data_IF_806066244365
#
_entry.id   IF_806066244365
#
_cell.length_a   1.000
_cell.length_b   1.000
_cell.length_c   1.000
_cell.angle_alpha   90.00
_cell.angle_beta   90.00
_cell.angle_gamma   90.00
#
_symmetry.space_group_name_H-M   'P 1'
#
loop_
_entity.id
_entity.type
_entity.pdbx_description
1 polymer ?
#
# COMPACT_ATOMS: atom_id res chain seq x y z
N UNK A 1 18.99 4.52 -4.92
CA UNK A 1 20.12 5.15 -5.83
C UNK A 1 19.06 6.69 -6.31
N UNK A 2 20.25 7.26 -6.80
CA UNK A 2 19.56 8.91 -7.49
C UNK A 2 19.41 8.26 -8.61
N UNK A 3 19.58 7.56 -9.31
CA UNK A 3 19.41 7.20 -10.53
C UNK A 3 17.26 6.02 -9.98
N UNK A 4 17.35 5.75 -8.89
CA UNK A 4 15.80 5.20 -8.84
C UNK A 4 15.19 6.66 -8.31
N UNK A 5 15.44 7.29 -8.15
CA UNK A 5 15.11 8.81 -8.02
C UNK A 5 14.84 9.23 -9.26
N UNK A 6 15.63 9.70 -10.05
CA UNK A 6 15.72 10.23 -11.14
C UNK A 6 14.17 9.53 -11.90
N UNK A 7 14.62 8.33 -12.29
CA UNK A 7 13.71 7.35 -13.28
C UNK A 7 12.34 7.60 -12.64
N UNK A 8 12.12 7.29 -11.33
CA UNK A 8 10.86 6.90 -10.46
C UNK A 8 10.07 8.39 -10.05
N UNK A 9 10.36 8.99 -9.05
CA UNK A 9 10.23 10.45 -8.74
C UNK A 9 9.20 11.27 -9.31
N UNK A 10 10.30 11.40 -10.47
CA UNK A 10 9.14 12.84 -11.49
C UNK A 10 7.37 12.50 -10.94
N UNK A 11 7.51 11.37 -11.65
CA UNK A 11 5.96 10.86 -12.74
C UNK A 11 5.33 10.73 -11.47
N UNK A 12 5.88 10.22 -10.35
CA UNK A 12 5.19 10.10 -8.92
C UNK A 12 4.51 11.13 -8.22
N UNK A 13 5.34 11.98 -8.32
CA UNK A 13 4.84 13.91 -7.57
C UNK A 13 4.00 14.32 -8.29
N UNK A 14 4.31 13.98 -9.77
CA UNK A 14 3.08 14.76 -10.74
C UNK A 14 2.11 14.20 -10.63
N UNK A 15 2.29 12.58 -10.39
CA UNK A 15 0.74 12.19 -10.46
C UNK A 15 0.22 11.31 -11.78
N UNK A 16 1.52 11.38 -12.63
CA UNK A 16 1.13 10.48 -13.77
C UNK A 16 1.55 9.49 -13.65
N UNK A 17 2.15 8.71 -12.74
CA UNK A 17 2.24 7.25 -12.41
C UNK A 17 1.61 7.11 -11.12
N UNK A 18 1.23 5.89 -10.22
CA UNK A 18 1.26 5.70 -9.51
C UNK A 18 1.76 4.75 -8.47
N UNK A 19 1.83 4.51 -7.19
CA UNK A 19 2.69 3.18 -6.73
C UNK A 19 1.79 2.50 -5.79
N UNK A 20 2.21 1.34 -5.46
CA UNK A 20 1.62 -0.22 -4.78
C UNK A 20 2.54 -0.48 -3.71
N UNK A 21 2.06 -0.40 -2.30
CA UNK A 21 3.19 -0.63 -1.15
C UNK A 21 3.21 -2.06 -1.19
N UNK A 22 4.09 -3.23 -1.48
CA UNK A 22 4.04 -4.43 -1.52
C UNK A 22 4.63 -5.10 -0.37
N UNK A 23 4.34 -4.92 0.77
CA UNK A 23 4.70 -5.59 2.18
C UNK A 23 3.77 -6.91 2.93
N UNK A 24 2.69 -7.09 2.49
CA UNK A 24 1.54 -8.50 3.19
C UNK A 24 1.72 -9.42 2.35
N UNK A 25 2.21 -10.78 2.93
CA UNK A 25 1.35 -11.80 2.60
C UNK A 25 1.02 -12.39 2.98
N UNK A 26 0.20 -13.67 2.66
CA UNK A 26 -0.41 -14.31 3.34
C UNK A 26 -0.42 -15.14 4.66
N UNK A 27 0.89 -15.25 4.32
CA UNK A 27 1.69 -15.73 5.84
C UNK A 27 1.81 -14.95 6.40
N UNK A 28 1.94 -13.27 6.22
CA UNK A 28 3.39 -12.39 6.88
C UNK A 28 1.76 -11.25 6.92
N UNK A 29 0.95 -11.15 7.74
CA UNK A 29 0.34 -9.59 7.80
C UNK A 29 0.76 -8.54 9.02
N UNK A 30 0.62 -8.94 9.89
CA UNK A 30 0.78 -8.30 11.11
C UNK A 30 2.75 -9.06 11.64
N UNK A 31 2.78 -9.97 11.58
CA UNK A 31 4.25 -10.36 11.69
C UNK A 31 5.05 -10.31 10.02
N UNK A 32 5.27 -8.99 9.64
CA UNK A 32 5.56 -8.68 8.72
C UNK A 32 6.64 -8.74 8.35
N UNK A 33 7.75 -9.18 9.63
CA UNK A 33 9.29 -9.57 9.31
C UNK A 33 9.08 -11.40 9.08
N UNK A 34 8.21 -11.84 8.78
CA UNK A 34 8.54 -13.16 8.70
C UNK A 34 7.60 -13.33 7.06
N UNK A 35 7.98 -12.46 6.26
CA UNK A 35 7.67 -11.98 5.23
C UNK A 35 8.55 -13.60 4.15
N UNK A 36 7.78 -14.13 2.79
CA UNK A 36 9.13 -14.91 2.38
C UNK A 36 9.14 -14.91 0.91
N UNK A 37 8.38 -13.48 0.55
CA UNK A 37 8.84 -13.25 -1.13
C UNK A 37 10.74 -13.34 -1.30
N UNK A 38 11.71 -14.05 -1.97
CA UNK A 38 12.51 -13.97 -1.48
C UNK A 38 13.19 -13.02 -3.29
N UNK A 39 13.90 -12.78 -3.09
CA UNK A 39 15.10 -12.00 -4.10
C UNK A 39 16.54 -12.49 -3.70
N UNK A 40 17.09 -13.44 -4.72
CA UNK A 40 18.32 -13.38 -4.90
C UNK A 40 19.14 -12.90 -5.80
N UNK A 41 20.26 -11.73 -5.27
CA UNK A 41 21.11 -11.63 -6.77
C UNK A 41 22.13 -12.31 -7.13
N UNK A 42 21.62 -12.27 -8.38
CA UNK A 42 22.59 -13.11 -9.93
C UNK A 42 23.17 -11.83 -10.53
N UNK A 43 24.63 -11.52 -10.78
CA UNK A 43 24.88 -10.45 -11.13
C UNK A 43 25.02 -9.36 -10.91
N UNK A 44 24.61 -8.37 -11.87
CA UNK A 44 23.56 -7.41 -11.53
C UNK A 44 22.17 -6.44 -11.44
N UNK A 45 21.37 -8.09 -11.27
CA UNK A 45 19.98 -8.12 -10.92
C UNK A 45 19.33 -8.82 -9.83
N UNK A 46 18.66 -8.62 -9.27
CA UNK A 46 18.29 -9.43 -8.15
C UNK A 46 16.77 -10.26 -9.11
N UNK A 47 16.57 -11.49 -8.95
CA UNK A 47 15.78 -12.48 -8.96
C UNK A 47 14.59 -12.45 -8.01
N UNK A 48 13.58 -12.06 -8.39
CA UNK A 48 12.28 -12.13 -7.19
C UNK A 48 11.27 -13.30 -7.72
N UNK A 49 11.39 -14.05 -6.61
CA UNK A 49 10.10 -14.80 -6.78
C UNK A 49 9.38 -14.74 -5.55
N UNK A 50 8.11 -14.93 -5.47
CA UNK A 50 6.74 -15.26 -4.01
C UNK A 50 5.86 -14.43 -4.40
N UNK A 51 4.88 -14.40 -3.40
CA UNK A 51 3.52 -13.30 -3.45
C UNK A 51 3.57 -12.10 -2.52
N UNK A 52 2.89 -11.37 -2.84
CA UNK A 52 1.85 -10.60 -2.13
C UNK A 52 0.38 -10.04 -1.61
N UNK A 53 -0.09 -10.29 -0.26
CA UNK A 53 -1.21 -10.13 -0.83
C UNK A 53 -2.27 -8.73 -0.17
N UNK A 54 -3.15 -8.63 -1.06
CA UNK A 54 -4.25 -7.26 -0.24
C UNK A 54 -3.29 -5.81 -0.93
N UNK A 55 -2.72 -6.18 -1.91
CA UNK A 55 -2.14 -4.67 -2.65
C UNK A 55 -2.44 -4.04 -3.02
N UNK A 56 -2.95 -2.81 -2.19
CA UNK A 56 -3.74 -1.90 -3.11
C UNK A 56 -3.60 -1.35 -4.12
N UNK A 57 -4.32 -0.74 -5.13
CA UNK A 57 -3.90 -0.53 -6.48
C UNK A 57 -3.37 -1.10 -7.52
N UNK A 58 -2.98 -2.65 -7.46
CA UNK A 58 -2.83 -3.64 -8.13
C UNK A 58 -2.94 -3.66 -9.20
N UNK A 59 -2.77 -4.11 -9.88
CA UNK A 59 -2.89 -4.01 -11.61
C UNK A 59 -3.75 -2.57 -12.15
N UNK A 60 -3.49 -1.81 -11.63
CA UNK A 60 -3.40 -0.07 -12.40
C UNK A 60 -2.31 0.52 -11.82
N UNK A 61 -1.40 0.37 -10.79
CA UNK A 61 -0.65 1.29 -10.22
C UNK A 61 0.87 0.64 -11.37
N UNK A 62 1.86 1.67 -11.68
CA UNK A 62 3.12 1.70 -12.58
C UNK A 62 3.92 1.18 -12.36
N UNK A 63 4.00 1.37 -10.70
CA UNK A 63 5.36 1.38 -9.67
C UNK A 63 4.88 0.59 -8.42
N UNK A 64 5.91 -0.84 -8.27
CA UNK A 64 5.58 -1.44 -7.02
C UNK A 64 6.70 -1.07 -6.04
N UNK A 65 6.62 -0.71 -4.87
CA UNK A 65 7.38 -0.97 -3.85
C UNK A 65 7.78 -2.24 -2.95
N UNK A 66 8.29 -2.97 -3.22
CA UNK A 66 8.37 -4.20 -2.72
C UNK A 66 8.94 -4.99 -1.75
N UNK A 67 8.94 -5.49 -0.85
CA UNK A 67 9.62 -5.37 0.72
C UNK A 67 9.87 -7.28 0.00
N UNK A 68 11.53 -7.62 0.44
CA UNK A 68 11.65 -8.98 -0.32
C UNK A 68 13.08 -9.69 0.64
N UNK A 69 12.91 -10.14 1.02
CA UNK A 69 14.33 -11.18 1.61
C UNK A 69 15.16 -11.48 0.84
N UNK A 70 16.02 -11.09 1.04
CA UNK A 70 17.74 -11.22 0.57
C UNK A 70 18.62 -11.75 1.29
N UNK A 71 18.27 -12.08 2.90
CA UNK A 71 19.09 -12.91 3.48
C UNK A 71 17.63 -13.58 4.68
N UNK A 72 18.71 -15.03 5.23
CA UNK A 72 17.96 -14.99 6.44
C UNK A 72 18.00 -14.90 7.99
N UNK A 73 17.87 -13.39 7.72
CA UNK A 73 18.43 -12.99 9.06
C UNK A 73 17.43 -12.37 10.10
N UNK A 74 16.23 -12.79 10.19
CA UNK A 74 15.38 -12.18 10.54
C UNK A 74 14.63 -10.77 9.80
N UNK A 75 14.39 -9.98 10.43
CA UNK A 75 13.90 -8.51 10.06
C UNK A 75 15.05 -7.81 9.13
N UNK A 76 16.24 -7.96 9.81
CA UNK A 76 17.61 -7.71 8.81
C UNK A 76 18.02 -8.70 7.59
N UNK A 77 17.28 -9.14 6.94
CA UNK A 77 17.29 -9.90 5.83
C UNK A 77 16.41 -9.45 5.26
N UNK A 78 15.46 -8.31 5.15
CA UNK A 78 14.67 -7.60 4.15
C UNK A 78 15.46 -6.64 3.68
N UNK A 79 15.30 -6.45 2.18
CA UNK A 79 15.21 -5.21 1.17
C UNK A 79 13.71 -4.59 0.72
N UNK A 80 14.22 -3.77 -0.09
CA UNK A 80 13.11 -3.21 -0.44
C UNK A 80 13.52 -2.70 -1.81
N UNK A 81 12.76 -3.07 -2.77
CA UNK A 81 13.27 -3.10 -4.25
C UNK A 81 11.72 -2.13 -4.89
N UNK A 82 12.00 -1.53 -5.89
CA UNK A 82 10.95 -0.45 -6.96
C UNK A 82 11.22 -1.04 -8.08
N UNK A 83 10.24 -1.77 -8.64
CA UNK A 83 9.72 -2.72 -9.78
C UNK A 83 8.58 -1.88 -10.70
N UNK A 84 8.74 -1.59 -11.91
CA UNK A 84 7.62 -1.39 -12.88
C UNK A 84 6.99 -2.67 -12.67
N UNK A 85 5.98 -2.42 -12.81
CA UNK A 85 4.42 -3.13 -12.75
C UNK A 85 4.27 -3.98 -14.01
N UNK A 86 4.64 -3.40 -14.80
CA UNK A 86 4.82 -4.42 -16.10
C UNK A 86 5.47 -5.30 -16.50
N UNK A 87 7.13 -5.31 -15.25
CA UNK A 87 7.77 -6.13 -16.26
C UNK A 87 7.55 -7.79 -15.63
N UNK A 88 8.38 -8.32 -16.80
CA UNK A 88 8.05 -9.94 -17.24
C UNK A 88 8.39 -10.70 -16.02
N UNK A 89 7.38 -11.63 -15.85
CA UNK A 89 7.11 -12.52 -14.85
C UNK A 89 6.13 -12.11 -13.51
N UNK A 90 5.74 -10.78 -13.28
CA UNK A 90 4.68 -9.93 -12.74
C UNK A 90 2.95 -10.83 -13.51
N UNK A 91 2.45 -10.94 -12.30
CA UNK A 91 0.61 -11.42 -12.61
C UNK A 91 -0.10 -11.03 -11.71
N UNK A 92 -1.12 -10.67 -11.74
CA UNK A 92 -1.92 -10.25 -10.52
C UNK A 92 -3.41 -11.11 -10.80
N UNK A 93 -3.53 -11.03 -9.34
CA UNK A 93 -4.75 -12.25 -9.00
C UNK A 93 -5.95 -11.75 -9.56
N UNK A 94 -7.08 -11.80 -9.57
CA UNK A 94 -8.48 -11.51 -9.00
C UNK A 94 -8.83 -9.95 -8.30
N UNK A 95 -9.36 -9.01 -8.55
CA UNK A 95 -9.53 -7.85 -7.68
C UNK A 95 -10.49 -8.48 -6.63
N UNK A 96 -10.41 -8.36 -4.99
CA UNK A 96 -10.64 -8.76 -4.33
C UNK A 96 -12.69 -8.19 -3.95
N UNK A 97 -13.46 -8.89 -3.17
CA UNK A 97 -14.55 -7.78 -2.98
C UNK A 97 -14.65 -7.51 -1.54
N UNK A 98 -15.01 -6.38 -1.65
CA UNK A 98 -14.87 -5.45 -0.39
C UNK A 98 -15.94 -4.88 0.28
N UNK A 99 -16.16 -4.60 1.30
CA UNK A 99 -17.69 -3.78 2.19
C UNK A 99 -17.17 -2.47 1.66
N UNK A 100 -15.92 -1.55 1.39
CA UNK A 100 -15.79 -0.60 0.91
C UNK A 100 -14.85 -0.39 -0.31
N UNK A 101 -14.55 1.25 -0.20
CA UNK A 101 -13.45 1.53 -0.87
C UNK A 101 -12.63 1.10 -2.22
N UNK A 102 -14.12 0.46 -3.13
CA UNK A 102 -14.49 0.28 -4.25
C UNK A 102 -13.90 0.86 -5.45
N UNK A 103 -13.41 1.88 -5.43
CA UNK A 103 -12.74 2.85 -6.19
C UNK A 103 -11.39 2.57 -6.69
N UNK A 104 -10.78 1.74 -5.59
CA UNK A 104 -9.26 1.18 -5.39
C UNK A 104 -8.95 -0.49 -5.46
N UNK A 105 -8.69 -1.09 -6.72
CA UNK A 105 -8.29 -2.10 -6.73
C UNK A 105 -7.65 -3.09 -5.29
N UNK A 106 -7.98 -3.99 -4.95
CA UNK A 106 -7.06 -4.67 -3.95
C UNK A 106 -6.98 -6.17 -4.43
N UNK A 107 -5.38 -6.84 -4.97
CA UNK A 107 -5.43 -7.77 -5.15
C UNK A 107 -4.04 -8.57 -4.91
N UNK A 108 -3.91 -9.96 -4.87
CA UNK A 108 -2.54 -10.52 -4.53
C UNK A 108 -1.71 -10.41 -6.09
N UNK A 109 -0.49 -9.67 -5.77
CA UNK A 109 0.72 -9.80 -7.34
C UNK A 109 2.03 -11.04 -7.04
N UNK A 110 1.94 -11.66 -7.80
CA UNK A 110 2.75 -12.95 -7.95
C UNK A 110 4.20 -12.44 -8.83
N UNK A 111 4.83 -13.29 -8.56
CA UNK A 111 6.64 -12.62 -8.60
C UNK A 111 6.94 -14.01 -8.98
N UNK A 112 7.42 -14.65 -10.65
CA UNK A 112 7.75 -15.40 -11.31
C UNK A 112 9.19 -14.78 -11.87
N UNK A 113 10.59 -15.47 -11.29
CA UNK A 113 11.47 -14.48 -12.08
C UNK A 113 11.66 -13.52 -12.16
N UNK A 114 11.22 -12.70 -11.56
CA UNK A 114 11.37 -11.24 -11.88
C UNK A 114 12.54 -10.61 -12.01
N UNK A 115 12.98 -10.25 -12.76
CA UNK A 115 14.60 -9.79 -13.00
C UNK A 115 14.83 -8.16 -12.73
N UNK A 116 14.94 -7.52 -11.43
CA UNK A 116 15.28 -6.54 -10.87
C UNK A 116 16.69 -5.64 -10.90
N UNK A 117 16.97 -4.64 -11.30
CA UNK A 117 18.38 -4.13 -11.22
C UNK A 117 18.77 -3.65 -9.95
N UNK A 118 19.64 -4.22 -9.19
CA UNK A 118 20.60 -4.05 -8.17
C UNK A 118 20.10 -1.92 -7.84
N UNK A 119 20.39 -1.22 -8.71
CA UNK A 119 19.79 0.14 -8.79
C UNK A 119 18.87 0.23 -8.38
N UNK A 120 17.69 -0.10 -8.55
CA UNK A 120 16.51 -0.26 -7.95
C UNK A 120 16.08 -0.69 -6.64
N UNK A 121 17.06 -1.04 -5.83
CA UNK A 121 17.31 -1.42 -4.48
C UNK A 121 17.09 -0.08 -3.53
N UNK A 122 15.89 0.31 -2.70
CA UNK A 122 16.23 1.64 -1.95
C UNK A 122 16.76 1.57 -0.74
N UNK A 123 17.68 2.15 -0.17
CA UNK A 123 18.72 2.03 0.90
C UNK A 123 19.68 1.26 0.37
N UNK A 124 20.43 0.72 1.96
CA UNK A 124 21.54 -1.05 1.98
C UNK A 124 20.64 -2.24 2.00
N UNK A 125 21.41 -2.80 1.64
CA UNK A 125 20.76 -4.48 1.65
C UNK A 125 20.53 -4.95 3.09
N UNK A 126 19.12 -5.44 3.36
CA UNK A 126 19.03 -5.34 5.04
C UNK A 126 18.41 -4.36 5.55
N UNK A 127 17.93 -2.90 4.97
CA UNK A 127 17.35 -1.88 5.54
C UNK A 127 15.75 -1.60 5.11
N UNK A 128 15.37 -3.10 4.59
CA UNK A 128 13.89 -2.91 3.87
C UNK A 128 12.74 -2.66 5.03
N UNK A 129 13.31 -3.42 6.25
CA UNK A 129 11.99 -3.50 6.95
C UNK A 129 11.88 -2.13 7.93
N UNK A 130 12.81 -1.46 8.16
CA UNK A 130 13.37 -0.07 8.43
C UNK A 130 12.01 0.73 7.47
N UNK A 131 12.55 0.84 6.50
CA UNK A 131 11.76 1.64 5.65
C UNK A 131 10.56 1.23 5.31
N UNK A 132 9.84 0.32 5.94
CA UNK A 132 8.62 -0.56 5.42
C UNK A 132 8.17 0.53 6.79
N UNK A 133 8.57 -0.27 8.08
CA UNK A 133 7.83 0.53 9.16
C UNK A 133 7.80 2.26 9.28
N UNK A 134 8.72 2.66 8.42
CA UNK A 134 8.72 4.24 8.48
C UNK A 134 7.38 4.87 7.64
N UNK A 135 7.43 3.91 6.37
CA UNK A 135 6.11 4.19 5.65
C UNK A 135 4.85 3.90 6.36
N UNK A 136 4.68 3.16 7.24
CA UNK A 136 3.77 2.70 7.94
C UNK A 136 3.10 3.78 8.97
N UNK A 137 4.41 4.38 9.41
CA UNK A 137 3.64 5.44 10.26
C UNK A 137 2.91 6.74 9.89
N UNK A 138 3.40 7.01 8.28
CA UNK A 138 2.81 8.06 8.21
C UNK A 138 1.26 7.38 7.67
N UNK A 139 1.02 6.37 7.06
CA UNK A 139 -0.20 5.79 6.64
C UNK A 139 -1.23 5.85 8.08
N UNK A 140 -0.37 5.38 9.06
CA UNK A 140 -1.29 5.40 10.18
C UNK A 140 -2.09 6.51 10.45
N UNK A 141 -1.36 8.04 10.40
CA UNK A 141 -1.91 8.91 10.61
C UNK A 141 -2.91 9.56 9.80
N UNK A 142 -2.77 8.91 8.48
CA UNK A 142 -3.26 9.33 7.28
C UNK A 142 -4.75 8.52 7.26
N UNK A 143 -5.02 7.45 7.84
CA UNK A 143 -5.79 6.74 7.41
C UNK A 143 -7.00 6.95 9.04
N UNK A 144 -5.71 7.64 9.93
CA UNK A 144 -6.48 8.08 11.00
C UNK A 144 -7.50 8.95 11.21
N UNK A 145 -7.09 10.35 9.94
CA UNK A 145 -7.60 11.69 9.41
C UNK A 145 -8.69 11.31 8.68
N UNK A 146 -8.62 10.36 7.64
CA UNK A 146 -9.71 9.89 7.04
C UNK A 146 -11.09 9.68 7.99
N UNK A 147 -10.77 9.16 8.83
CA UNK A 147 -12.11 8.61 9.63
C UNK A 147 -12.66 9.86 10.52
N UNK A 148 -11.67 10.31 11.13
CA UNK A 148 -11.82 12.27 11.29
C UNK A 148 -12.84 12.74 10.07
N UNK A 149 -12.47 13.22 9.00
CA UNK A 149 -12.88 13.38 8.08
C UNK A 149 -14.19 13.14 7.69
N UNK A 150 -14.53 11.75 8.06
CA UNK A 150 -15.70 11.06 7.74
C UNK A 150 -16.91 11.60 8.69
N UNK A 151 -16.20 10.85 10.29
CA UNK A 151 -17.22 11.65 11.13
C UNK A 151 -17.54 12.86 11.25
N UNK A 152 -16.44 14.01 11.09
CA UNK A 152 -17.13 15.32 10.93
C UNK A 152 -18.31 15.95 9.96
N UNK A 153 -17.72 15.17 8.93
CA UNK A 153 -18.75 14.96 7.73
C UNK A 153 -20.39 14.51 8.13
N UNK A 154 -20.65 13.35 8.17
CA UNK A 154 -21.46 13.20 9.19
C UNK A 154 -22.24 13.70 10.07
N UNK A 155 -21.33 14.15 11.19
CA UNK A 155 -21.89 15.28 12.38
C UNK A 155 -22.76 16.49 11.50
N UNK A 156 -21.59 17.18 10.59
CA UNK A 156 -22.29 17.97 9.74
C UNK A 156 -23.70 18.09 8.54
N UNK A 157 -24.00 16.77 8.45
CA UNK A 157 -25.20 16.89 7.50
C UNK A 157 -26.07 16.07 8.09
N UNK A 158 -25.54 15.69 9.41
CA UNK A 158 -27.28 15.32 10.50
C UNK A 158 -27.68 16.77 11.14
N UNK A 159 -26.71 17.59 11.30
CA UNK A 159 -27.24 18.40 11.94
C UNK A 159 -28.02 19.69 11.31
N UNK A 160 -27.89 19.73 9.67
CA UNK A 160 -28.75 20.50 8.73
C UNK A 160 -30.30 19.61 9.04
N UNK A 161 -29.96 18.29 8.29
CA UNK A 161 -31.42 16.92 8.50
C UNK A 161 -32.07 17.30 9.77
N UNK A 162 -31.54 17.82 10.81
CA UNK A 162 -32.45 17.57 12.04
C UNK A 162 -33.22 19.05 12.47
N UNK A 163 -32.67 20.18 11.69
CA UNK A 163 -33.28 21.71 11.56
C UNK A 163 -34.18 21.74 10.85
N UNK A 164 -34.15 20.87 9.26
CA UNK A 164 -34.86 20.53 8.37
C UNK A 164 -36.52 19.69 8.80
N UNK A 165 -35.70 18.40 9.03
CA UNK A 165 -36.88 17.41 9.34
C UNK A 165 -37.87 17.42 9.73
N UNK A 166 -39.44 17.32 10.24
CA UNK A 166 -40.14 17.68 11.28
C UNK A 166 -41.13 16.03 11.56
N UNK A 167 -41.07 16.93 13.05
CA UNK A 167 -41.84 15.10 13.37
C UNK A 167 -42.50 16.14 14.97
N UNK A 168 -44.22 15.54 14.78
CA UNK A 168 -44.93 16.25 15.94
C UNK A 168 -44.96 17.46 15.83
N UNK A 169 -44.98 18.21 14.50
CA UNK A 169 -45.06 19.58 14.37
C UNK A 169 -43.84 20.58 14.39
N UNK A 170 -42.69 20.33 14.93
CA UNK A 170 -41.53 20.63 15.32
C UNK A 170 -40.36 19.40 14.60
N UNK A 171 -39.55 20.60 14.53
CA UNK A 171 -38.03 19.90 13.78
C UNK A 171 -37.44 19.16 14.92
N UNK A 172 -36.94 18.11 14.49
CA UNK A 172 -35.96 16.96 15.59
C UNK A 172 -35.24 17.47 16.15
N UNK A 173 -34.78 18.60 16.05
CA UNK A 173 -33.28 19.42 16.77
C UNK A 173 -33.90 20.01 18.17
N UNK A 174 -35.54 20.56 18.15
CA UNK A 174 -36.29 20.40 19.19
C UNK A 174 -36.16 19.60 20.22
N UNK A 175 -36.36 17.94 19.87
CA UNK A 175 -36.35 17.14 21.12
C UNK A 175 -34.98 17.23 21.65
N UNK A 176 -34.89 16.53 22.85
CA UNK A 176 -33.92 16.91 23.65
C UNK A 176 -33.48 15.63 23.66
N UNK A 177 -32.05 15.64 23.50
CA UNK A 177 -31.12 14.50 23.73
C UNK A 177 -30.66 13.40 22.16
N UNK A 178 -30.69 14.30 21.19
CA UNK A 178 -30.19 14.63 20.07
C UNK A 178 -28.98 15.16 19.44
#
# INVERSE_FOLDING_TARGET
SEQTVDQFCPDLISGDQLASYCLTEAGAGSDAGSLRTRAELVGDHYVVNGSKMFISGAGQTDVLVVMVRTADTGSRGISTLVIPADSPGISFGSNLEKMGWHSQPTREINFDQVRVPVANRLGKEGEGFKIAMKGLDGGRINIATCSIGTAQAAINRSQVYMLERQQFGAPLASFQAL
#
